data_IF_338526698417
#
_entry.id   IF_338526698417
#
_cell.length_a   1.000
_cell.length_b   1.000
_cell.length_c   1.000
_cell.angle_alpha   90.00
_cell.angle_beta   90.00
_cell.angle_gamma   90.00
#
_symmetry.space_group_name_H-M   'P 1'
#
loop_
_entity.id
_entity.type
_entity.pdbx_description
1 polymer ?
#
# COMPACT_ATOMS: atom_id res chain seq x y z
N UNK A 1 17.86 -9.78 13.08
CA UNK A 1 16.44 -9.52 12.43
C UNK A 1 14.75 -9.35 13.62
N UNK A 2 15.12 -9.73 14.94
CA UNK A 2 14.15 -9.98 15.82
C UNK A 2 13.91 -8.53 16.16
N UNK A 3 14.98 -8.12 16.68
CA UNK A 3 14.87 -6.60 17.05
C UNK A 3 14.29 -5.32 16.44
N UNK A 4 14.85 -5.91 14.95
CA UNK A 4 14.07 -4.84 14.05
C UNK A 4 12.77 -5.25 13.55
N UNK A 5 12.29 -6.14 12.98
CA UNK A 5 11.17 -6.55 13.22
C UNK A 5 10.23 -6.16 14.47
N UNK A 6 10.80 -6.50 15.42
CA UNK A 6 9.71 -5.85 16.41
C UNK A 6 9.41 -4.64 17.11
N UNK A 7 10.08 -3.61 16.51
CA UNK A 7 10.64 -2.20 16.32
C UNK A 7 10.02 -2.05 15.30
N UNK A 8 9.97 -2.49 13.55
CA UNK A 8 9.07 -1.95 13.02
C UNK A 8 7.16 -2.75 12.68
N UNK A 9 7.35 -3.50 13.79
CA UNK A 9 5.70 -3.98 13.83
C UNK A 9 5.35 -3.05 15.04
N UNK A 10 5.96 -2.38 15.87
CA UNK A 10 5.41 -1.57 17.28
C UNK A 10 4.99 -0.32 16.64
N UNK A 11 6.31 0.31 15.51
CA UNK A 11 6.12 1.54 14.84
C UNK A 11 4.94 1.35 14.14
N UNK A 12 4.29 0.43 13.51
CA UNK A 12 3.03 0.26 12.51
C UNK A 12 1.78 0.37 13.35
N UNK A 13 2.43 -0.11 14.18
CA UNK A 13 1.11 -0.68 15.22
C UNK A 13 0.86 0.66 15.61
N UNK A 14 1.55 1.30 15.77
CA UNK A 14 1.35 3.14 16.81
C UNK A 14 0.60 3.61 15.89
N UNK A 15 1.31 3.50 14.64
CA UNK A 15 1.21 4.76 13.25
C UNK A 15 -0.08 4.00 12.98
N UNK A 16 -0.72 3.29 12.50
CA UNK A 16 -2.17 3.26 12.41
C UNK A 16 -3.10 3.19 13.45
N UNK A 17 -2.65 3.06 14.55
CA UNK A 17 -3.57 3.32 15.68
C UNK A 17 -3.98 4.97 15.75
N UNK A 18 -3.48 5.36 15.88
CA UNK A 18 -3.20 6.62 15.98
C UNK A 18 -4.24 7.27 14.87
N UNK A 19 -3.34 7.14 13.23
CA UNK A 19 -4.51 7.36 12.28
C UNK A 19 -6.13 7.23 12.44
N UNK A 20 -6.11 5.57 13.05
CA UNK A 20 -7.70 5.49 13.23
C UNK A 20 -8.27 5.98 14.81
N UNK A 21 -7.66 6.62 15.93
CA UNK A 21 -7.53 7.88 16.83
C UNK A 21 -8.46 8.73 16.47
N UNK A 22 -7.15 9.43 15.27
CA UNK A 22 -7.03 10.76 15.38
C UNK A 22 -8.50 11.20 13.88
N UNK A 23 -8.53 10.01 13.19
CA UNK A 23 -9.76 10.47 12.22
C UNK A 23 -11.17 10.38 12.75
N UNK A 24 -11.43 9.15 13.75
CA UNK A 24 -12.99 8.97 14.86
C UNK A 24 -12.71 10.06 15.62
N UNK A 25 -11.87 11.05 16.07
CA UNK A 25 -12.31 12.46 16.26
C UNK A 25 -12.55 13.68 16.04
N UNK A 26 -11.84 13.20 14.87
CA UNK A 26 -12.16 14.24 13.49
C UNK A 26 -13.47 14.29 13.19
N UNK A 27 -14.29 12.79 12.87
CA UNK A 27 -15.30 12.77 11.99
C UNK A 27 -16.72 12.14 12.97
N UNK A 28 -16.26 11.54 13.92
CA UNK A 28 -17.00 10.21 14.43
C UNK A 28 -17.69 9.22 13.81
N UNK A 29 -18.64 8.95 14.55
CA UNK A 29 -19.09 8.12 13.23
C UNK A 29 -19.73 8.40 11.89
N UNK A 30 -19.43 9.38 11.78
CA UNK A 30 -19.77 9.75 10.20
C UNK A 30 -18.03 9.65 9.61
N UNK A 31 -17.22 8.84 10.20
CA UNK A 31 -15.92 8.56 9.43
C UNK A 31 -15.71 8.11 8.45
N UNK A 32 -15.39 8.57 7.00
CA UNK A 32 -15.22 8.12 6.14
C UNK A 32 -14.45 6.77 5.68
N UNK A 33 -14.57 5.69 4.83
CA UNK A 33 -13.89 4.52 4.75
C UNK A 33 -12.38 5.06 4.49
N UNK A 34 -12.74 6.18 3.08
CA UNK A 34 -11.32 6.86 2.74
C UNK A 34 -11.05 8.29 3.29
N UNK A 35 -10.43 8.12 3.86
CA UNK A 35 -10.22 9.74 4.79
C UNK A 35 -9.98 11.04 3.89
N UNK A 36 -9.99 10.53 2.52
CA UNK A 36 -9.25 11.84 1.46
C UNK A 36 -10.76 12.24 0.83
N UNK A 37 -11.54 11.13 0.50
CA UNK A 37 -12.66 11.67 -0.16
C UNK A 37 -13.84 12.19 1.31
N UNK A 38 -13.66 12.34 2.26
CA UNK A 38 -14.82 12.65 3.48
C UNK A 38 -14.78 13.94 3.68
N UNK A 39 -13.24 14.52 3.14
CA UNK A 39 -12.91 16.22 3.18
C UNK A 39 -14.47 17.48 2.12
N UNK A 40 -15.61 16.67 2.66
CA UNK A 40 -16.18 17.28 0.97
C UNK A 40 -16.32 18.68 1.15
N UNK A 41 -16.24 19.66 1.89
CA UNK A 41 -16.30 21.01 1.81
C UNK A 41 -15.35 22.15 2.66
N UNK A 42 -14.26 21.74 2.89
CA UNK A 42 -13.32 22.37 3.75
C UNK A 42 -11.96 22.89 2.96
N UNK A 43 -11.65 24.44 2.49
CA UNK A 43 -10.68 24.62 2.04
C UNK A 43 -9.73 24.58 2.98
N UNK A 44 -8.18 24.24 2.55
CA UNK A 44 -7.78 24.45 1.48
C UNK A 44 -7.45 22.97 0.64
N UNK A 45 -7.50 22.86 -0.75
CA UNK A 45 -7.65 21.57 -1.59
C UNK A 45 -5.87 21.27 -1.33
N UNK A 46 -4.95 22.26 -1.05
CA UNK A 46 -3.49 21.75 -1.69
C UNK A 46 -3.25 20.49 -0.67
N UNK A 47 -3.61 20.51 0.26
CA UNK A 47 -3.01 19.26 1.15
C UNK A 47 -3.53 18.12 1.09
N UNK A 48 -4.71 17.79 0.36
CA UNK A 48 -5.50 16.81 -0.06
C UNK A 48 -4.88 16.32 -1.42
N UNK A 49 -4.43 17.54 -2.31
CA UNK A 49 -3.54 17.59 -3.18
C UNK A 49 -2.01 16.76 -3.36
N UNK A 50 -1.35 17.21 -2.41
CA UNK A 50 0.06 16.81 -1.94
C UNK A 50 -0.45 15.60 -1.58
N UNK A 51 -1.18 15.21 -0.80
CA UNK A 51 -1.47 13.74 0.16
C UNK A 51 -2.08 12.91 -1.21
N UNK A 52 -2.66 12.61 -2.15
CA UNK A 52 -3.01 11.95 -3.36
C UNK A 52 -1.34 12.57 -3.98
N UNK A 53 -0.86 12.79 -4.54
CA UNK A 53 0.48 12.53 -5.17
C UNK A 53 1.02 12.20 -4.34
N UNK A 54 1.33 11.90 -3.04
CA UNK A 54 2.27 10.94 -2.27
C UNK A 54 2.09 9.59 -2.41
N UNK A 55 0.18 9.67 -2.74
CA UNK A 55 -0.56 8.33 -2.29
C UNK A 55 0.63 7.64 -3.66
N UNK A 56 0.33 8.43 -4.96
CA UNK A 56 0.33 8.15 -6.30
C UNK A 56 1.79 7.24 -6.66
N UNK A 57 2.79 8.30 -5.96
CA UNK A 57 4.08 8.08 -6.17
C UNK A 57 5.12 6.56 -5.47
N UNK A 58 4.18 6.93 -4.23
CA UNK A 58 4.36 5.46 -3.31
C UNK A 58 3.85 3.94 -3.75
N UNK A 59 2.45 3.91 -4.49
CA UNK A 59 1.97 3.04 -4.72
C UNK A 59 2.39 2.50 -6.13
N UNK A 60 2.34 3.51 -6.64
CA UNK A 60 3.77 3.01 -8.42
C UNK A 60 4.95 2.31 -8.21
N UNK A 61 5.34 2.88 -7.45
CA UNK A 61 6.91 2.41 -6.99
C UNK A 61 6.93 0.75 -6.00
N UNK A 62 6.06 1.10 -5.25
CA UNK A 62 5.91 -0.29 -4.81
C UNK A 62 5.04 -1.41 -5.90
N UNK A 63 4.46 -1.02 -6.32
CA UNK A 63 3.65 -1.96 -7.42
C UNK A 63 4.72 -2.63 -8.10
N UNK A 64 5.50 -1.65 -8.79
CA UNK A 64 6.72 -2.34 -9.68
C UNK A 64 7.46 -3.33 -8.69
N UNK A 65 8.04 -3.26 -7.41
CA UNK A 65 9.05 -3.59 -6.73
C UNK A 65 8.13 -4.85 -6.48
N UNK A 66 6.51 -5.09 -6.30
CA UNK A 66 6.32 -6.13 -5.41
C UNK A 66 5.81 -6.80 -6.47
N UNK A 67 5.44 -6.42 -7.65
CA UNK A 67 5.31 -7.50 -9.43
C UNK A 67 6.02 -8.43 -9.32
N UNK A 68 7.61 -7.75 -9.32
CA UNK A 68 8.78 -7.98 -9.50
C UNK A 68 9.10 -9.84 -8.70
N UNK A 69 8.59 -10.15 -7.91
CA UNK A 69 9.53 -11.25 -7.34
C UNK A 69 7.78 -12.55 -7.39
N UNK A 70 6.69 -12.41 -7.55
CA UNK A 70 5.46 -12.49 -8.37
C UNK A 70 5.64 -13.68 -9.40
N UNK A 71 5.97 -12.14 -10.20
CA UNK A 71 6.04 -12.75 -11.59
C UNK A 71 7.14 -13.87 -11.55
N UNK A 72 8.01 -13.71 -11.35
CA UNK A 72 9.45 -14.60 -11.18
C UNK A 72 8.89 -15.74 -10.47
N UNK A 73 8.35 -15.69 -9.41
CA UNK A 73 7.89 -17.21 -9.03
C UNK A 73 6.57 -17.79 -10.00
N UNK A 74 5.61 -17.38 -10.21
CA UNK A 74 4.85 -17.61 -11.18
C UNK A 74 5.61 -18.33 -12.88
N UNK A 75 6.56 -17.29 -13.29
CA UNK A 75 7.41 -18.02 -14.64
C UNK A 75 7.81 -19.00 -14.41
N UNK A 76 8.86 -19.14 -13.08
CA UNK A 76 9.44 -20.30 -12.74
C UNK A 76 8.72 -21.75 -12.35
N UNK A 77 7.63 -21.58 -11.70
CA UNK A 77 6.42 -22.45 -11.63
C UNK A 77 6.00 -23.24 -12.74
N UNK A 78 5.74 -22.43 -14.26
CA UNK A 78 5.24 -23.00 -15.36
C UNK A 78 6.51 -23.39 -16.27
N UNK A 79 7.57 -22.48 -16.08
CA UNK A 79 9.02 -23.38 -16.69
C UNK A 79 8.97 -24.84 -16.38
N UNK A 80 9.28 -24.71 -14.85
CA UNK A 80 9.19 -26.52 -14.29
C UNK A 80 7.97 -27.37 -14.51
N UNK A 81 6.65 -26.27 -15.06
CA UNK A 81 5.60 -27.82 -15.09
C UNK A 81 5.46 -28.11 -16.91
N UNK A 82 5.68 -27.13 -17.62
CA UNK A 82 5.78 -27.32 -18.89
C UNK A 82 7.28 -26.87 -19.53
N UNK A 83 8.52 -28.03 -19.27
CA UNK A 83 9.90 -27.50 -19.99
C UNK A 83 9.82 -27.58 -21.60
N UNK A 84 8.96 -28.17 -22.12
CA UNK A 84 9.06 -28.48 -23.47
C UNK A 84 8.09 -27.05 -24.22
N UNK A 85 7.37 -25.74 -23.91
CA UNK A 85 6.60 -25.27 -24.18
C UNK A 85 7.37 -24.17 -24.71
N UNK A 86 7.94 -24.05 -25.99
CA UNK A 86 8.34 -22.56 -26.65
C UNK A 86 7.62 -21.75 -26.69
N UNK A 87 6.88 -21.49 -25.64
CA UNK A 87 5.75 -20.02 -25.66
C UNK A 87 5.77 -19.95 -23.81
N UNK A 88 6.33 -21.02 -23.25
CA UNK A 88 6.51 -20.51 -21.43
C UNK A 88 8.04 -20.13 -21.26
N UNK A 89 8.87 -20.64 -21.98
CA UNK A 89 10.55 -20.39 -22.18
C UNK A 89 10.76 -20.30 -23.35
N UNK A 90 10.69 -19.40 -24.49
CA UNK A 90 11.06 -19.22 -25.02
C UNK A 90 12.36 -18.75 -25.58
#
# INVERSE_FOLDING_TARGET
MQKATRLSVATTTIFYMLCGCMGYAAFGDAAPDNLLTGFGFYEPFWLLDVANVAIVVHLVGAYQVFCQPIFAFVERRAAAAWPHSAFISP
#
